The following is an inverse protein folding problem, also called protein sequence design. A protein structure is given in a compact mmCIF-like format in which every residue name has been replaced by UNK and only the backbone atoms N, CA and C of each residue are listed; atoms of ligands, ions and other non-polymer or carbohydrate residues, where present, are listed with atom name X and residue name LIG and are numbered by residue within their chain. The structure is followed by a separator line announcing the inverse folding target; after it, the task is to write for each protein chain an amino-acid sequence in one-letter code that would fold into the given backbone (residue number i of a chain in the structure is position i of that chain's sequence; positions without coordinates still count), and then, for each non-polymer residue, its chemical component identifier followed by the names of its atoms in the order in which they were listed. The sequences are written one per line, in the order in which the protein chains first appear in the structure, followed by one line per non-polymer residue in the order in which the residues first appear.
data_IF_281538885603
#
_entry.id   IF_281538885603
#
_cell.length_a   1.000
_cell.length_b   1.000
_cell.length_c   1.000
_cell.angle_alpha   90.00
_cell.angle_beta   90.00
_cell.angle_gamma   90.00
#
_symmetry.space_group_name_H-M   'P 1'
#
loop_
_entity.id
_entity.type
_entity.pdbx_description
1 polymer ?
#
# COMPACT_ATOMS: atom_id res chain seq x y z
N UNK A 1 4.14 7.93 23.15
CA UNK A 1 4.06 6.09 23.16
C UNK A 1 4.73 5.93 22.00
N UNK A 2 6.02 4.67 21.75
CA UNK A 2 5.86 4.95 20.45
C UNK A 2 4.91 3.37 19.56
N UNK A 3 4.76 3.66 18.42
CA UNK A 3 4.53 2.61 17.91
C UNK A 3 5.50 0.97 17.53
N UNK A 4 5.17 0.18 17.75
CA UNK A 4 5.67 -1.15 17.41
C UNK A 4 5.10 -1.26 15.99
N UNK A 5 6.63 -1.78 15.18
CA UNK A 5 6.23 -2.70 13.83
C UNK A 5 4.75 -3.41 13.62
N UNK A 6 4.85 -4.14 15.08
CA UNK A 6 3.44 -5.04 15.24
C UNK A 6 2.60 -4.23 14.75
N UNK A 7 2.39 -3.40 16.02
CA UNK A 7 1.15 -2.45 15.99
C UNK A 7 0.40 -1.63 14.77
N UNK A 8 1.90 -1.23 14.15
CA UNK A 8 1.35 -0.45 12.61
C UNK A 8 1.02 -1.68 11.55
N UNK A 9 1.83 -2.80 11.20
CA UNK A 9 1.09 -3.68 10.26
C UNK A 9 -0.14 -4.47 10.66
N UNK A 10 -0.14 -4.25 12.26
CA UNK A 10 -2.12 -4.64 12.15
C UNK A 10 -3.02 -3.95 11.99
N UNK A 11 -2.88 -2.69 12.05
CA UNK A 11 -3.69 -1.41 11.71
C UNK A 11 -3.70 -1.54 10.21
N UNK A 12 -2.71 -1.65 9.32
CA UNK A 12 -2.72 -1.62 7.98
C UNK A 12 -3.71 -2.76 7.72
N UNK A 13 -3.25 -4.12 8.35
CA UNK A 13 -4.09 -5.11 8.19
C UNK A 13 -5.68 -4.65 8.47
N UNK A 14 -6.21 -4.20 9.26
CA UNK A 14 -7.97 -3.90 9.92
C UNK A 14 -8.07 -2.70 8.64
N UNK A 15 -7.22 -1.96 8.11
CA UNK A 15 -7.82 -0.94 7.10
C UNK A 15 -8.16 -1.69 5.72
N UNK A 16 -7.23 -3.10 5.37
CA UNK A 16 -7.80 -4.16 4.82
C UNK A 16 -6.63 -4.00 3.82
N UNK A 17 -5.15 -4.29 4.02
CA UNK A 17 -4.40 -4.45 3.03
C UNK A 17 -4.24 -5.82 3.00
N UNK A 18 -3.93 -6.62 2.13
CA UNK A 18 -3.43 -7.72 1.63
C UNK A 18 -2.29 -8.14 1.91
N UNK A 19 -0.81 -7.71 2.23
CA UNK A 19 0.07 -7.91 2.35
C UNK A 19 0.62 -6.52 2.96
N UNK A 20 1.87 -6.39 4.07
CA UNK A 20 2.71 -4.78 4.43
C UNK A 20 4.22 -5.11 4.95
N UNK A 21 4.77 -4.12 4.29
CA UNK A 21 6.58 -4.54 4.55
C UNK A 21 6.68 -3.33 5.16
N UNK A 22 7.79 -3.35 6.18
CA UNK A 22 7.90 -2.36 6.59
C UNK A 22 9.42 -2.17 6.72
N UNK A 23 10.25 -1.05 5.82
CA UNK A 23 11.70 -0.57 5.17
C UNK A 23 12.32 0.40 6.03
N UNK A 24 13.45 0.03 6.51
CA UNK A 24 14.02 1.12 7.32
C UNK A 24 14.74 1.88 5.66
N UNK A 25 14.54 3.31 6.16
CA UNK A 25 15.03 4.30 5.69
C UNK A 25 16.76 4.03 4.72
N UNK A 26 17.54 3.41 5.47
CA UNK A 26 18.76 3.20 5.15
C UNK A 26 18.44 2.32 4.01
N UNK A 27 17.57 1.49 3.98
CA UNK A 27 17.57 0.82 2.35
C UNK A 27 17.52 1.31 0.88
N UNK A 28 17.44 2.81 1.53
CA UNK A 28 17.22 3.79 0.07
C UNK A 28 18.58 4.23 0.27
N UNK A 29 19.55 4.50 0.56
CA UNK A 29 20.73 4.68 0.18
C UNK A 29 21.26 5.07 -1.17
N UNK A 30 21.40 4.24 -2.06
CA UNK A 30 21.19 4.01 -3.43
C UNK A 30 20.01 4.12 -4.56
N UNK A 31 19.01 5.11 -3.91
CA UNK A 31 18.01 5.50 -4.62
C UNK A 31 18.22 6.64 -5.53
N UNK A 32 18.02 6.84 -6.55
CA UNK A 32 18.27 7.89 -7.22
C UNK A 32 17.90 9.14 -6.36
N UNK A 33 18.21 10.15 -6.26
CA UNK A 33 17.84 11.70 -5.47
C UNK A 33 16.43 11.89 -5.48
N UNK A 34 15.75 12.00 -6.78
CA UNK A 34 14.49 12.02 -6.85
C UNK A 34 13.21 10.81 -6.62
N UNK A 35 13.64 9.84 -6.20
CA UNK A 35 13.03 8.67 -5.70
C UNK A 35 13.51 8.51 -4.00
N UNK A 36 14.16 9.11 -3.54
CA UNK A 36 14.52 9.37 -1.95
C UNK A 36 13.64 9.48 -1.09
N UNK A 37 12.66 8.71 0.10
CA UNK A 37 11.93 9.39 0.43
C UNK A 37 12.21 10.49 1.20
N UNK A 38 13.54 11.05 2.02
CA UNK A 38 13.60 12.03 2.29
C UNK A 38 13.38 13.45 1.77
N UNK A 39 13.67 13.53 0.45
CA UNK A 39 13.32 14.53 -0.36
C UNK A 39 11.90 14.90 -0.64
N UNK A 40 10.99 13.72 -0.23
CA UNK A 40 9.56 14.27 0.16
C UNK A 40 9.61 14.41 1.89
N UNK A 41 10.11 13.79 2.49
CA UNK A 41 9.92 14.01 4.19
C UNK A 41 11.15 13.85 4.91
N UNK A 42 12.11 15.25 4.81
CA UNK A 42 12.92 15.01 5.66
C UNK A 42 13.42 13.96 6.72
N UNK A 43 12.58 14.10 7.54
CA UNK A 43 12.27 13.40 8.83
C UNK A 43 12.21 11.64 8.60
N UNK A 44 12.11 11.25 7.25
CA UNK A 44 11.49 10.24 7.24
C UNK A 44 12.74 8.67 7.86
N UNK A 45 12.16 7.80 8.50
CA UNK A 45 12.95 7.08 9.08
C UNK A 45 12.56 5.42 9.09
N UNK A 46 11.67 5.12 8.19
CA UNK A 46 10.60 4.21 7.98
C UNK A 46 9.48 4.65 7.07
N UNK A 47 10.09 3.33 5.73
CA UNK A 47 9.10 3.50 4.68
C UNK A 47 7.52 2.06 5.03
N UNK A 48 6.25 2.74 4.69
CA UNK A 48 5.40 1.63 5.37
C UNK A 48 4.96 1.28 3.46
N UNK A 49 5.05 -0.53 2.89
CA UNK A 49 4.81 -0.55 1.78
C UNK A 49 3.39 -1.31 2.23
N UNK A 50 1.97 -0.97 1.61
CA UNK A 50 1.42 -1.80 1.43
C UNK A 50 0.78 -2.25 0.13
N UNK A 51 0.59 -3.65 0.11
CA UNK A 51 0.11 -4.48 -1.06
C UNK A 51 -1.18 -4.98 -1.28
N UNK A 52 -2.06 -4.74 -1.97
CA UNK A 52 -3.23 -5.05 -2.56
C UNK A 52 -3.11 -5.88 -3.34
N UNK A 53 -4.01 -7.23 -3.87
CA UNK A 53 -3.54 -8.33 -5.02
C UNK A 53 -4.74 -8.04 -6.04
N UNK A 54 -4.54 -8.25 -7.20
CA UNK A 54 -5.66 -8.32 -8.07
C UNK A 54 -6.55 -9.37 -7.64
N UNK A 55 -7.70 -9.52 -7.74
CA UNK A 55 -9.11 -10.86 -7.06
C UNK A 55 -8.76 -11.13 -8.40
N UNK A 56 -8.70 -13.16 -7.87
CA UNK A 56 -8.79 -13.89 -8.98
C UNK A 56 -10.26 -13.91 -9.78
N UNK A 57 -10.76 -13.67 -9.64
CA UNK A 57 -12.46 -13.23 -10.51
C UNK A 57 -11.92 -12.58 -11.12
N UNK A 58 -11.60 -11.19 -10.95
CA UNK A 58 -11.79 -10.27 -11.79
C UNK A 58 -11.16 -10.68 -13.13
N UNK A 59 -9.67 -11.47 -13.51
CA UNK A 59 -9.04 -11.54 -14.06
C UNK A 59 -9.32 -13.05 -14.55
N UNK A 60 -9.96 -13.52 -14.53
CA UNK A 60 -10.64 -14.65 -14.67
C UNK A 60 -11.20 -15.13 -16.30
N UNK A 61 -12.20 -14.24 -16.06
CA UNK A 61 -12.95 -13.92 -17.92
C UNK A 61 -11.52 -13.54 -18.75
N UNK A 62 -10.41 -12.76 -18.29
CA UNK A 62 -9.37 -12.34 -19.18
C UNK A 62 -8.48 -13.89 -19.93
N UNK A 63 -8.55 -14.72 -19.13
CA UNK A 63 -7.78 -16.09 -18.80
C UNK A 63 -8.72 -17.28 -19.89
N UNK A 64 -9.83 -16.69 -19.27
CA UNK A 64 -10.68 -17.60 -19.99
C UNK A 64 -11.44 -17.19 -21.41
N UNK A 65 -11.21 -15.68 -21.75
CA UNK A 65 -11.81 -15.09 -23.36
C UNK A 65 -13.33 -14.81 -23.09
N UNK A 66 -13.78 -14.76 -21.75
CA UNK A 66 -14.86 -14.63 -21.79
C UNK A 66 -15.48 -13.28 -21.72
N UNK A 67 -14.31 -12.10 -20.32
CA UNK A 67 -14.73 -11.35 -19.81
C UNK A 67 -13.89 -10.58 -19.80
N UNK A 68 -14.09 -8.82 -20.18
CA UNK A 68 -12.51 -8.22 -19.89
C UNK A 68 -13.38 -7.15 -19.10
N UNK A 69 -14.12 -6.78 -18.41
CA UNK A 69 -14.77 -5.40 -18.09
C UNK A 69 -14.37 -6.02 -16.90
N UNK A 70 -14.49 -6.71 -16.05
CA UNK A 70 -14.26 -6.86 -14.29
C UNK A 70 -13.03 -6.83 -13.91
N UNK A 71 -11.81 -7.29 -15.19
CA UNK A 71 -10.54 -6.69 -14.50
C UNK A 71 -10.25 -5.72 -14.61
N UNK A 72 -10.76 -4.56 -16.03
CA UNK A 72 -10.90 -2.95 -15.96
C UNK A 72 -10.73 -2.37 -15.14
N UNK A 73 -11.97 -2.99 -14.35
CA UNK A 73 -13.11 -2.19 -13.38
C UNK A 73 -12.42 -2.60 -11.83
N UNK A 74 -12.13 -3.64 -11.84
CA UNK A 74 -11.70 -4.32 -10.45
C UNK A 74 -10.50 -4.02 -9.93
N UNK A 75 -9.48 -4.49 -10.90
CA UNK A 75 -8.39 -4.85 -11.03
C UNK A 75 -7.37 -3.99 -11.38
N UNK A 76 -7.86 -2.80 -11.87
CA UNK A 76 -7.30 -2.03 -12.50
C UNK A 76 -7.85 -0.67 -11.90
N UNK A 77 -9.20 -0.22 -12.44
CA UNK A 77 -9.50 0.83 -12.20
C UNK A 77 -9.72 1.37 -10.49
N UNK A 78 -10.40 0.60 -10.49
CA UNK A 78 -10.75 0.74 -9.00
C UNK A 78 -9.87 0.33 -7.82
N UNK A 79 -9.08 -0.88 -8.00
CA UNK A 79 -7.68 -1.30 -7.11
C UNK A 79 -7.13 0.35 -7.29
N UNK A 80 -6.61 0.53 -8.06
CA UNK A 80 -5.62 1.96 -8.24
C UNK A 80 -6.49 3.22 -7.42
N UNK A 81 -7.63 3.20 -7.60
CA UNK A 81 -8.24 4.80 -7.84
C UNK A 81 -9.43 4.97 -6.08
N UNK A 82 -9.95 3.56 -5.82
CA UNK A 82 -10.30 3.60 -4.83
C UNK A 82 -9.92 2.51 -3.72
N UNK A 83 -9.38 1.43 -3.66
CA UNK A 83 -9.14 0.56 -2.43
C UNK A 83 -7.81 0.51 -2.32
N UNK A 84 -6.98 1.31 -3.12
CA UNK A 84 -5.62 0.95 -2.58
C UNK A 84 -5.22 2.43 -1.61
N UNK A 85 -5.66 3.73 -2.77
CA UNK A 85 -5.94 4.69 -1.78
C UNK A 85 -6.53 4.83 -0.12
N UNK A 86 -7.59 3.88 -0.50
CA UNK A 86 -8.33 3.69 1.10
C UNK A 86 -7.82 3.28 2.00
N UNK A 87 -7.33 2.21 2.02
CA UNK A 87 -6.34 1.67 2.55
C UNK A 87 -5.16 2.32 3.07
N UNK A 88 -4.09 2.94 2.43
CA UNK A 88 -3.23 3.78 2.58
C UNK A 88 -3.73 5.33 3.44
N UNK A 89 -4.48 5.51 3.21
CA UNK A 89 -5.49 6.87 4.38
C UNK A 89 -6.08 6.53 5.36
N UNK A 90 -6.46 4.77 5.73
CA UNK A 90 -6.49 4.81 7.03
C UNK A 90 -5.61 4.31 7.57
N UNK A 91 -4.69 3.64 7.00
CA UNK A 91 -3.25 3.68 8.05
C UNK A 91 -2.87 4.68 8.05
N UNK A 92 -2.48 5.86 7.44
CA UNK A 92 -1.90 7.05 7.43
C UNK A 92 -2.79 7.82 8.75
N UNK A 93 -3.84 7.57 9.10
CA UNK A 93 -4.57 8.38 9.82
C UNK A 93 -4.36 7.78 11.09
N UNK A 94 -4.07 6.23 11.09
CA UNK A 94 -3.42 5.70 12.55
C UNK A 94 -2.26 6.11 13.07
N UNK A 95 -1.42 5.85 11.84
CA UNK A 95 -0.29 6.63 12.64
C UNK A 95 -0.11 8.64 13.02
N UNK A 96 -0.83 9.29 12.28
CA UNK A 96 -1.06 10.46 12.64
C UNK A 96 -1.91 10.82 14.20
N UNK A 97 -3.04 9.71 14.43
CA UNK A 97 -3.30 9.49 15.58
C UNK A 97 -2.12 8.75 16.85
N UNK A 98 -1.03 8.72 16.51
CA UNK A 98 0.03 8.24 17.76
C UNK A 98 1.16 9.32 17.69
N UNK A 99 0.58 10.28 16.78
CA UNK A 99 1.50 11.27 17.02
C UNK A 99 3.12 10.92 15.34
#
# INVERSE_FOLDING_TARGET
MSLTAAQVKQAARDAGCGDIGIANIERFENAPPRMHPKNIFPDCRSVITIVQPFSRGSYRGITEGTHWANYTFYSYNRLNTLFRPAVTYRTACFLEDHG
#
